data_IF_514715617081
#
_entry.id   IF_514715617081
#
_cell.length_a   1.000
_cell.length_b   1.000
_cell.length_c   1.000
_cell.angle_alpha   90.00
_cell.angle_beta   90.00
_cell.angle_gamma   90.00
#
_symmetry.space_group_name_H-M   'P 1'
#
loop_
_entity.id
_entity.type
_entity.pdbx_description
1 polymer ?
#
# COMPACT_ATOMS: atom_id res chain seq x y z
N UNK A 1 -28.36 11.54 12.53
CA UNK A 1 -28.30 12.96 11.09
C UNK A 1 -29.62 13.45 11.37
N UNK A 2 -29.65 14.71 11.88
CA UNK A 2 -30.78 15.44 11.83
C UNK A 2 -30.89 16.50 10.23
N UNK A 3 -32.09 16.48 9.67
CA UNK A 3 -32.41 16.40 8.56
C UNK A 3 -33.00 17.96 8.50
N UNK A 4 -32.59 19.38 7.87
CA UNK A 4 -32.77 20.48 8.30
C UNK A 4 -34.04 20.51 7.47
N UNK A 5 -35.21 21.68 8.14
CA UNK A 5 -36.12 21.95 7.10
C UNK A 5 -36.36 22.96 6.62
N UNK A 6 -36.51 23.03 5.01
CA UNK A 6 -36.16 23.61 3.82
C UNK A 6 -37.44 24.79 3.79
N UNK A 7 -38.76 24.45 4.60
CA UNK A 7 -39.79 25.42 4.37
C UNK A 7 -40.10 25.17 6.14
N UNK A 8 -40.14 26.74 6.59
CA UNK A 8 -41.19 26.85 7.83
C UNK A 8 -42.52 26.85 7.48
N UNK A 9 -42.65 26.09 8.41
CA UNK A 9 -44.71 26.84 8.64
C UNK A 9 -44.87 27.17 9.40
N UNK A 10 -45.66 28.79 9.68
CA UNK A 10 -46.32 29.22 10.92
C UNK A 10 -47.27 28.27 11.35
N UNK A 11 -46.77 28.82 12.77
CA UNK A 11 -48.19 28.16 14.19
C UNK A 11 -49.17 27.96 13.35
N UNK A 12 -49.68 26.77 13.57
CA UNK A 12 -51.07 26.35 13.06
C UNK A 12 -51.63 25.36 14.27
N UNK A 13 -53.04 25.28 14.21
CA UNK A 13 -53.68 24.18 14.79
C UNK A 13 -54.15 23.00 14.24
N UNK A 14 -52.96 21.87 14.84
CA UNK A 14 -53.41 20.36 14.27
C UNK A 14 -54.66 19.97 14.54
N UNK A 15 -55.40 20.66 16.04
CA UNK A 15 -57.22 19.80 15.78
C UNK A 15 -57.82 20.29 14.78
N UNK A 16 -57.67 21.69 14.00
CA UNK A 16 -58.52 22.34 12.99
C UNK A 16 -58.63 21.32 11.53
N UNK A 17 -57.19 20.95 11.36
CA UNK A 17 -56.70 20.40 10.15
C UNK A 17 -57.07 19.47 9.79
N UNK A 18 -58.76 18.97 8.77
CA UNK A 18 -58.98 18.02 8.03
C UNK A 18 -58.42 17.24 7.05
N UNK A 19 -57.94 15.74 7.88
CA UNK A 19 -57.32 15.33 6.52
C UNK A 19 -57.58 14.25 5.26
N UNK A 20 -59.48 14.73 5.45
CA UNK A 20 -60.53 13.73 4.36
C UNK A 20 -60.95 14.91 3.08
N UNK A 21 -60.46 16.22 3.66
CA UNK A 21 -60.24 16.89 2.84
C UNK A 21 -59.54 17.29 1.55
N UNK A 22 -59.55 17.52 0.00
CA UNK A 22 -58.45 17.67 -0.30
C UNK A 22 -58.18 19.56 -0.12
N UNK A 23 -56.28 19.27 -0.40
CA UNK A 23 -56.13 20.56 0.58
C UNK A 23 -56.17 21.66 -0.87
N UNK A 24 -57.01 23.38 -0.47
CA UNK A 24 -57.01 24.61 -0.75
C UNK A 24 -56.06 24.72 -1.12
N UNK A 25 -54.85 25.16 -0.36
CA UNK A 25 -53.70 25.28 -0.82
C UNK A 25 -52.52 24.78 -0.87
N UNK A 26 -50.97 25.14 -1.39
CA UNK A 26 -50.09 24.75 -0.51
C UNK A 26 -49.29 24.64 0.54
N UNK A 27 -49.67 25.71 1.69
CA UNK A 27 -49.49 25.72 3.13
C UNK A 27 -50.52 24.50 3.60
N UNK A 28 -51.81 24.68 2.99
CA UNK A 28 -52.45 23.67 3.58
C UNK A 28 -52.50 22.49 3.20
N UNK A 29 -51.82 22.19 1.99
CA UNK A 29 -51.22 20.72 2.21
C UNK A 29 -49.62 20.71 3.04
N UNK A 30 -48.79 21.29 3.29
CA UNK A 30 -47.80 21.06 3.92
C UNK A 30 -48.60 20.49 5.43
N UNK A 31 -49.31 21.70 6.04
CA UNK A 31 -49.99 21.26 7.17
C UNK A 31 -50.96 19.78 7.35
N UNK A 32 -51.12 19.72 6.34
CA UNK A 32 -52.05 17.93 6.38
C UNK A 32 -50.91 16.67 6.52
N UNK A 33 -49.93 17.30 5.44
CA UNK A 33 -48.80 16.16 5.31
C UNK A 33 -48.02 16.31 6.90
N UNK A 34 -47.77 17.80 7.95
CA UNK A 34 -47.12 17.87 9.07
C UNK A 34 -48.48 16.58 10.26
N UNK A 35 -49.04 17.18 10.15
CA UNK A 35 -50.22 16.50 11.04
C UNK A 35 -50.40 14.70 10.49
N UNK A 36 -50.11 14.58 9.67
CA UNK A 36 -50.37 12.85 9.14
C UNK A 36 -49.47 12.35 9.02
N UNK A 37 -47.92 12.85 8.92
CA UNK A 37 -46.52 12.66 9.91
C UNK A 37 -46.56 12.22 11.11
N UNK A 38 -47.18 13.19 12.22
CA UNK A 38 -46.96 12.90 13.51
C UNK A 38 -48.40 11.92 14.32
N UNK A 39 -49.26 11.65 13.47
CA UNK A 39 -49.91 10.32 13.64
C UNK A 39 -48.82 8.92 13.11
N UNK A 40 -48.11 8.84 12.08
CA UNK A 40 -47.50 7.59 11.58
C UNK A 40 -46.73 7.72 12.94
N UNK A 41 -46.38 6.12 13.14
CA UNK A 41 -45.17 5.74 13.79
C UNK A 41 -43.35 6.39 13.25
N UNK A 42 -42.95 6.77 14.39
CA UNK A 42 -41.63 7.62 13.85
C UNK A 42 -41.04 6.23 13.27
N UNK A 43 -40.62 4.86 13.65
CA UNK A 43 -40.13 3.91 13.52
C UNK A 43 -41.01 2.88 13.47
N UNK A 44 -40.65 1.76 12.02
CA UNK A 44 -41.32 0.91 12.28
C UNK A 44 -39.94 -0.23 11.38
N UNK A 45 -40.43 -1.12 12.42
CA UNK A 45 -39.84 -2.52 11.95
C UNK A 45 -40.48 -3.88 11.24
N UNK A 46 -40.13 -3.76 10.17
CA UNK A 46 -40.21 -5.04 9.27
C UNK A 46 -39.86 -6.35 9.83
N UNK A 47 -40.38 -7.37 10.18
CA UNK A 47 -39.95 -8.59 10.44
C UNK A 47 -39.94 -9.31 9.05
N UNK A 48 -38.70 -9.86 8.51
CA UNK A 48 -38.35 -10.16 7.41
C UNK A 48 -38.18 -11.68 7.40
N UNK A 49 -38.81 -12.41 7.50
CA UNK A 49 -38.33 -14.15 7.44
C UNK A 49 -37.10 -14.89 7.43
N UNK A 50 -36.20 -14.98 7.94
CA UNK A 50 -35.13 -15.48 7.48
C UNK A 50 -34.42 -16.34 6.72
N UNK A 51 -35.56 -17.55 6.25
CA UNK A 51 -35.46 -18.47 5.16
C UNK A 51 -35.09 -18.01 3.91
N UNK A 52 -36.19 -16.42 3.49
CA UNK A 52 -36.04 -15.78 2.41
C UNK A 52 -34.17 -14.86 1.88
N UNK A 53 -33.75 -15.07 3.04
CA UNK A 53 -32.63 -14.12 3.19
C UNK A 53 -31.57 -14.97 2.61
N UNK A 54 -31.35 -15.23 1.40
CA UNK A 54 -29.91 -15.98 1.38
C UNK A 54 -28.44 -15.85 0.74
N UNK A 55 -28.70 -14.74 1.38
CA UNK A 55 -27.47 -14.08 1.80
C UNK A 55 -26.17 -14.39 3.26
N UNK A 56 -25.33 -15.59 2.93
CA UNK A 56 -24.42 -15.30 4.24
C UNK A 56 -23.33 -14.50 3.09
N UNK A 57 -23.04 -13.51 4.68
CA UNK A 57 -22.06 -12.71 4.64
C UNK A 57 -20.58 -13.20 3.88
N UNK A 58 -19.83 -12.88 3.38
CA UNK A 58 -18.44 -13.50 2.76
C UNK A 58 -17.67 -12.87 3.83
N UNK A 59 -16.81 -14.23 4.31
CA UNK A 59 -16.13 -14.42 5.52
C UNK A 59 -14.89 -13.50 4.44
N UNK A 60 -14.51 -12.62 5.11
CA UNK A 60 -13.22 -12.02 5.21
C UNK A 60 -11.64 -12.75 5.97
N UNK A 61 -11.90 -14.39 5.99
CA UNK A 61 -10.69 -14.81 6.53
C UNK A 61 -9.17 -14.65 6.24
N UNK A 62 -8.47 -13.84 6.78
CA UNK A 62 -6.97 -13.39 6.25
C UNK A 62 -6.47 -14.70 7.24
N UNK A 63 -6.59 -15.80 6.51
CA UNK A 63 -6.08 -17.27 7.38
C UNK A 63 -3.93 -16.83 7.26
N UNK A 64 -3.67 -16.53 8.51
CA UNK A 64 -2.10 -16.13 9.08
C UNK A 64 -1.89 -17.50 8.73
N UNK A 65 -1.17 -17.47 7.41
CA UNK A 65 -0.03 -18.80 7.42
C UNK A 65 0.39 -19.58 8.76
N UNK A 66 0.49 -20.66 9.05
CA UNK A 66 0.71 -21.16 10.22
C UNK A 66 1.92 -21.62 9.82
N UNK A 67 3.48 -20.59 10.83
CA UNK A 67 4.97 -21.13 10.03
C UNK A 67 4.83 -22.12 10.80
N UNK A 68 5.59 -22.85 10.26
CA UNK A 68 6.20 -24.12 10.54
C UNK A 68 7.67 -23.68 11.51
N UNK A 69 6.88 -24.04 13.25
CA UNK A 69 8.26 -23.66 13.92
C UNK A 69 9.57 -24.60 13.77
N UNK A 70 9.95 -25.45 13.26
CA UNK A 70 11.12 -26.25 12.95
C UNK A 70 12.15 -25.56 13.10
N UNK A 71 11.98 -24.20 12.34
CA UNK A 71 13.23 -23.46 12.15
C UNK A 71 12.90 -21.89 12.70
N UNK A 72 12.00 -22.06 13.36
CA UNK A 72 11.66 -20.88 14.05
C UNK A 72 12.97 -20.27 14.98
N UNK A 73 13.55 -18.82 14.41
CA UNK A 73 14.27 -18.36 15.88
C UNK A 73 13.97 -18.05 17.09
N UNK A 74 14.87 -18.37 17.49
CA UNK A 74 14.53 -17.97 19.40
C UNK A 74 13.75 -16.70 19.61
N UNK A 75 13.44 -16.41 20.71
CA UNK A 75 12.88 -15.07 20.79
C UNK A 75 14.04 -14.25 20.97
N UNK A 76 14.87 -15.11 22.02
CA UNK A 76 16.24 -14.04 22.52
C UNK A 76 17.02 -13.76 21.40
N UNK A 77 16.98 -14.48 20.61
CA UNK A 77 17.72 -13.88 19.16
C UNK A 77 17.30 -13.39 18.11
N UNK A 78 16.06 -13.29 18.43
CA UNK A 78 14.89 -11.94 17.16
C UNK A 78 15.44 -10.66 18.03
N UNK A 79 15.16 -10.58 19.79
CA UNK A 79 15.30 -9.63 20.34
C UNK A 79 16.86 -9.32 19.87
N UNK A 80 17.67 -9.69 20.02
CA UNK A 80 19.20 -9.47 19.81
C UNK A 80 19.49 -8.79 18.16
N UNK A 81 18.45 -9.13 17.48
CA UNK A 81 18.86 -8.92 15.84
C UNK A 81 18.34 -7.60 15.55
N UNK A 82 16.85 -7.28 16.32
CA UNK A 82 16.34 -5.74 16.04
C UNK A 82 17.35 -5.03 17.02
N UNK A 83 17.63 -5.03 18.45
CA UNK A 83 18.87 -3.91 18.49
C UNK A 83 19.68 -4.11 17.97
N UNK A 84 20.64 -4.93 17.13
CA UNK A 84 21.67 -4.63 16.21
C UNK A 84 21.09 -4.07 14.98
N UNK A 85 19.93 -3.96 14.49
CA UNK A 85 19.38 -3.54 13.34
C UNK A 85 19.20 -1.95 14.43
N UNK A 86 18.21 -1.70 15.58
CA UNK A 86 17.61 -0.20 15.66
C UNK A 86 19.54 0.28 15.68
N UNK A 87 20.73 0.27 16.71
CA UNK A 87 22.10 0.28 16.45
C UNK A 87 22.64 1.05 15.19
N UNK A 88 22.80 0.18 14.23
CA UNK A 88 22.94 0.57 13.04
C UNK A 88 22.21 1.30 12.08
N UNK A 89 21.27 1.07 12.27
CA UNK A 89 20.46 2.42 11.81
C UNK A 89 20.07 3.92 12.53
N UNK A 90 20.52 3.90 13.56
CA UNK A 90 21.25 4.90 14.41
C UNK A 90 22.25 5.51 14.09
N UNK A 91 23.29 4.99 13.61
CA UNK A 91 24.84 5.06 13.69
C UNK A 91 24.73 5.29 12.15
N UNK A 92 24.13 4.85 10.92
CA UNK A 92 23.49 5.36 9.75
C UNK A 92 23.57 6.46 9.75
N UNK A 93 22.31 6.58 10.18
CA UNK A 93 21.33 7.81 10.22
C UNK A 93 22.52 9.05 11.12
N UNK A 94 23.27 9.16 12.05
CA UNK A 94 23.94 10.10 12.50
C UNK A 94 25.39 10.32 11.66
N UNK A 95 25.31 9.20 11.10
CA UNK A 95 26.50 10.02 9.71
C UNK A 95 26.04 10.07 7.87
N UNK A 96 24.82 10.33 8.64
CA UNK A 96 24.44 10.97 6.90
C UNK A 96 24.71 11.44 6.08
N UNK A 97 25.61 12.85 6.70
CA UNK A 97 25.65 14.08 6.26
C UNK A 97 27.47 13.72 5.36
N UNK A 98 28.11 12.82 6.28
CA UNK A 98 29.13 12.46 5.53
C UNK A 98 29.60 11.25 4.21
N UNK A 99 28.15 10.62 3.85
CA UNK A 99 27.74 9.85 2.46
C UNK A 99 27.34 10.91 1.64
N UNK A 100 28.40 11.73 0.98
CA UNK A 100 27.93 12.08 -0.55
C UNK A 100 27.79 10.67 -1.39
N UNK A 101 27.14 11.52 -2.86
CA UNK A 101 26.99 10.51 -3.64
C UNK A 101 28.22 10.01 -4.64
N UNK A 102 27.82 8.57 -4.50
CA UNK A 102 29.11 8.42 -5.44
C UNK A 102 29.48 9.01 -6.87
N UNK A 103 30.69 9.04 -7.15
CA UNK A 103 30.87 9.85 -8.68
C UNK A 103 30.41 8.61 -9.84
N UNK A 104 30.00 8.72 -10.63
CA UNK A 104 29.62 7.30 -11.84
C UNK A 104 28.37 6.69 -10.90
N UNK A 105 27.37 6.83 -9.96
CA UNK A 105 25.74 6.11 -9.65
C UNK A 105 24.84 7.32 -10.28
N UNK A 106 24.13 6.79 -11.22
CA UNK A 106 23.09 6.73 -11.78
C UNK A 106 22.13 6.50 -11.03
N UNK A 107 21.07 6.82 -10.74
CA UNK A 107 20.07 6.53 -10.15
C UNK A 107 18.57 6.39 -11.07
N UNK A 108 18.24 5.14 -11.48
CA UNK A 108 17.15 5.05 -12.04
C UNK A 108 15.89 5.91 -11.67
N UNK A 109 14.71 5.89 -12.74
CA UNK A 109 13.88 6.74 -11.95
C UNK A 109 12.64 5.77 -10.98
N UNK A 110 11.90 6.56 -10.02
CA UNK A 110 11.63 5.52 -9.29
C UNK A 110 10.60 4.70 -9.81
N UNK A 111 9.88 4.67 -10.36
CA UNK A 111 9.27 3.95 -11.18
C UNK A 111 9.61 2.69 -12.40
N UNK A 112 10.60 2.78 -12.31
CA UNK A 112 11.50 2.16 -13.45
C UNK A 112 11.53 0.46 -12.94
N UNK A 113 10.79 -0.50 -12.66
CA UNK A 113 11.27 -1.38 -12.18
C UNK A 113 12.49 -2.43 -12.65
N UNK A 114 12.24 -2.43 -14.04
CA UNK A 114 13.59 -3.15 -15.16
C UNK A 114 15.10 -2.64 -14.70
N UNK A 115 14.95 -1.36 -14.36
CA UNK A 115 16.32 -0.31 -13.78
C UNK A 115 16.63 -0.70 -13.17
N UNK A 116 15.77 -0.42 -12.21
CA UNK A 116 16.04 -1.22 -10.15
C UNK A 116 16.52 -2.44 -10.46
N UNK A 117 16.13 -3.26 -10.82
CA UNK A 117 16.51 -4.62 -11.02
C UNK A 117 17.60 -4.92 -11.11
N UNK A 118 18.51 -4.27 -12.54
CA UNK A 118 19.30 -4.42 -13.15
C UNK A 118 20.66 -3.37 -12.58
N UNK A 119 19.82 -2.38 -11.66
CA UNK A 119 21.20 -1.97 -10.97
C UNK A 119 20.91 -2.31 -9.36
N UNK A 120 20.36 -3.38 -9.18
CA UNK A 120 20.67 -3.68 -7.71
C UNK A 120 21.11 -5.45 -7.49
N UNK A 121 20.59 -5.80 -8.91
CA UNK A 121 21.39 -7.38 -8.91
C UNK A 121 22.36 -7.55 -10.20
N UNK A 122 22.24 -6.47 -11.53
CA UNK A 122 23.24 -6.96 -12.65
C UNK A 122 21.97 -7.64 -14.06
N UNK A 123 23.08 -8.10 -14.78
CA UNK A 123 22.22 -8.59 -15.79
C UNK A 123 22.00 -10.08 -15.48
N UNK A 124 21.24 -11.02 -15.83
CA UNK A 124 21.42 -12.14 -15.16
C UNK A 124 22.03 -12.77 -16.37
N UNK A 125 22.98 -13.76 -15.86
CA UNK A 125 23.88 -14.27 -16.94
C UNK A 125 22.98 -16.07 -17.16
N UNK A 126 22.35 -15.99 -18.19
CA UNK A 126 21.92 -16.85 -18.47
C UNK A 126 23.02 -18.35 -18.44
N UNK A 127 22.73 -19.13 -18.01
CA UNK A 127 23.75 -20.17 -17.86
C UNK A 127 24.11 -21.00 -19.13
N UNK A 128 23.48 -20.22 -20.12
CA UNK A 128 23.86 -21.34 -21.76
C UNK A 128 25.17 -20.32 -22.12
N UNK A 129 25.05 -19.17 -21.92
CA UNK A 129 26.74 -18.50 -22.39
C UNK A 129 27.59 -18.58 -21.20
N UNK A 130 27.96 -19.45 -20.36
CA UNK A 130 29.21 -19.51 -19.86
C UNK A 130 29.57 -20.72 -20.71
N UNK A 131 29.22 -21.35 -22.00
CA UNK A 131 30.02 -21.94 -22.28
C UNK A 131 30.80 -21.28 -23.40
N UNK A 132 30.31 -19.91 -23.97
CA UNK A 132 30.39 -20.05 -25.29
C UNK A 132 31.11 -18.11 -25.46
N UNK A 133 31.98 -17.91 -24.15
CA UNK A 133 32.71 -16.45 -24.39
C UNK A 133 34.30 -16.98 -23.91
N UNK A 134 34.86 -17.50 -24.85
CA UNK A 134 36.26 -17.54 -24.99
C UNK A 134 36.49 -16.85 -26.93
N UNK A 135 36.43 -15.28 -26.99
CA UNK A 135 36.28 -15.10 -28.26
C UNK A 135 35.66 -13.60 -28.52
N UNK A 136 36.17 -12.80 -28.44
CA UNK A 136 35.87 -11.48 -29.63
C UNK A 136 35.76 -9.96 -29.03
N UNK A 137 37.12 -9.46 -29.22
CA UNK A 137 36.87 -7.93 -29.19
C UNK A 137 36.08 -6.87 -29.98
N UNK A 138 35.92 -6.11 -29.71
CA UNK A 138 36.19 -4.58 -30.48
C UNK A 138 34.14 -4.61 -30.40
N UNK A 139 34.14 -3.47 -31.25
CA UNK A 139 34.41 -2.07 -30.66
C UNK A 139 32.64 -1.21 -30.76
N UNK A 140 32.87 0.14 -29.81
CA UNK A 140 32.52 1.47 -30.75
C UNK A 140 31.88 2.12 -29.20
N UNK A 141 32.00 3.56 -29.46
CA UNK A 141 32.10 4.73 -27.79
C UNK A 141 30.67 5.58 -28.41
N UNK A 142 30.02 5.21 -27.18
CA UNK A 142 28.82 6.27 -27.14
C UNK A 142 28.46 6.57 -25.50
N UNK A 143 28.37 7.48 -24.75
CA UNK A 143 28.22 7.48 -23.00
C UNK A 143 27.46 6.54 -22.42
N UNK A 144 28.30 5.48 -22.44
CA UNK A 144 27.33 4.23 -22.18
C UNK A 144 27.83 3.81 -20.81
N UNK A 145 27.60 3.48 -19.77
CA UNK A 145 27.65 2.68 -18.55
C UNK A 145 27.46 1.50 -18.87
N UNK A 146 28.43 1.03 -19.03
CA UNK A 146 28.38 -0.41 -19.67
C UNK A 146 27.67 -0.82 -18.15
N UNK A 147 26.40 -1.94 -17.93
CA UNK A 147 25.61 -2.20 -17.12
C UNK A 147 26.70 -3.13 -16.74
N UNK A 148 26.98 -2.85 -15.36
CA UNK A 148 27.87 -3.93 -13.79
C UNK A 148 27.11 -5.16 -14.39
N UNK A 149 28.29 -6.04 -15.00
CA UNK A 149 27.53 -7.66 -15.05
C UNK A 149 27.48 -8.07 -14.03
N UNK A 150 27.68 -6.96 -12.64
CA UNK A 150 27.16 -7.67 -11.02
C UNK A 150 26.80 -6.27 -10.97
N UNK A 151 25.55 -6.53 -10.51
CA UNK A 151 24.98 -5.22 -9.86
C UNK A 151 25.50 -4.82 -8.31
N UNK A 152 24.36 -3.21 -8.60
CA UNK A 152 25.52 -2.10 -7.29
C UNK A 152 25.72 -2.79 -5.83
N UNK A 153 26.35 -2.74 -5.14
CA UNK A 153 26.52 -3.18 -3.97
C UNK A 153 25.61 -1.70 -3.46
N UNK A 154 24.90 -2.34 -1.97
CA UNK A 154 24.31 -1.50 -1.36
C UNK A 154 25.20 -0.82 -0.15
N UNK A 155 26.59 -0.10 -0.53
CA UNK A 155 26.50 0.85 0.03
C UNK A 155 26.31 1.91 1.13
N UNK A 156 26.48 2.52 2.17
CA UNK A 156 25.88 3.75 2.90
C UNK A 156 25.67 4.93 2.11
N UNK A 157 26.96 5.23 1.07
CA UNK A 157 26.48 6.75 0.20
C UNK A 157 25.51 6.02 -0.52
N UNK A 158 25.42 4.99 -1.17
CA UNK A 158 23.81 4.83 -2.06
C UNK A 158 22.97 4.87 -1.41
N UNK A 159 22.76 3.84 -0.38
CA UNK A 159 21.93 3.80 0.19
C UNK A 159 20.78 5.74 1.10
N UNK A 160 21.97 6.14 1.68
CA UNK A 160 21.67 7.39 2.46
C UNK A 160 21.40 8.95 1.50
N UNK A 161 22.01 8.65 -0.31
CA UNK A 161 21.37 9.41 -1.12
C UNK A 161 20.15 8.98 -1.85
N UNK A 162 19.22 8.18 -1.38
CA UNK A 162 18.08 7.65 -2.00
C UNK A 162 17.53 8.55 -1.10
N UNK A 163 15.87 9.40 -1.90
CA UNK A 163 14.40 9.64 -1.02
C UNK A 163 13.76 8.74 -0.84
N UNK A 164 12.51 9.50 0.23
CA UNK A 164 11.88 8.63 1.00
C UNK A 164 10.91 7.46 -0.23
N UNK A 165 10.43 8.42 -1.34
CA UNK A 165 9.99 8.27 -2.39
C UNK A 165 10.87 6.54 -3.04
N UNK A 166 11.70 6.94 -3.19
CA UNK A 166 12.82 5.81 -4.09
C UNK A 166 13.00 4.65 -2.95
N UNK A 167 12.82 4.85 -1.98
CA UNK A 167 13.29 3.54 -0.87
C UNK A 167 11.72 2.96 -1.01
N UNK A 168 10.65 3.63 -0.88
CA UNK A 168 9.49 2.69 -0.83
C UNK A 168 9.28 2.39 -2.36
N UNK A 169 9.94 2.88 -3.33
CA UNK A 169 9.48 1.63 -4.78
C UNK A 169 10.34 0.98 -4.09
N UNK A 170 11.81 1.11 -4.14
CA UNK A 170 12.50 0.23 -4.38
C UNK A 170 12.34 -1.27 -3.78
N UNK A 171 12.38 -0.73 -2.25
CA UNK A 171 11.29 -2.23 -1.39
C UNK A 171 10.59 -2.91 -2.36
N UNK A 172 9.14 -2.36 -3.18
CA UNK A 172 8.24 -2.65 -3.70
C UNK A 172 9.01 -3.69 -5.07
N UNK A 173 9.76 -2.97 -5.91
CA UNK A 173 10.33 -3.80 -6.68
C UNK A 173 11.43 -5.20 -6.44
N UNK A 174 11.92 -5.01 -5.19
CA UNK A 174 12.67 -6.08 -4.66
C UNK A 174 11.78 -7.38 -4.30
N UNK A 175 10.66 -6.69 -3.09
CA UNK A 175 9.82 -7.71 -2.92
C UNK A 175 9.16 -8.79 -4.24
N UNK A 176 8.59 -7.65 -5.57
CA UNK A 176 8.36 -8.64 -6.53
C UNK A 176 9.07 -9.37 -7.26
N UNK A 177 10.84 -8.63 -7.40
CA UNK A 177 11.61 -9.78 -7.77
C UNK A 177 11.72 -10.93 -6.92
N UNK A 178 11.53 -10.26 -5.50
CA UNK A 178 11.53 -12.20 -4.80
C UNK A 178 10.12 -12.73 -5.07
N UNK A 179 9.08 -12.49 -5.27
CA UNK A 179 8.25 -13.12 -5.75
C UNK A 179 8.55 -14.12 -7.23
N UNK A 180 9.19 -13.55 -8.27
CA UNK A 180 9.57 -13.72 -9.53
C UNK A 180 10.69 -14.88 -9.91
N UNK A 181 11.86 -14.43 -8.16
CA UNK A 181 13.15 -15.05 -9.09
C UNK A 181 13.30 -16.23 -7.68
N UNK A 182 12.82 -15.30 -6.70
CA UNK A 182 13.21 -16.44 -5.27
C UNK A 182 14.07 -15.76 -4.91
N UNK A 183 14.90 -16.62 -3.47
CA UNK A 183 15.58 -16.17 -2.46
C UNK A 183 16.84 -15.75 -3.36
N UNK A 184 17.99 -14.85 -3.22
CA UNK A 184 19.42 -14.11 -3.34
C UNK A 184 19.65 -13.66 -2.61
N UNK A 185 21.30 -14.02 -2.21
CA UNK A 185 21.89 -13.22 -1.06
C UNK A 185 21.86 -11.54 -1.71
N UNK A 186 22.23 -11.24 -2.71
CA UNK A 186 22.42 -10.05 -3.10
C UNK A 186 21.13 -8.85 -2.93
N UNK A 187 19.96 -10.02 -3.01
CA UNK A 187 18.93 -9.20 -2.68
C UNK A 187 18.02 -9.32 -1.47
N UNK A 188 18.75 -10.31 -1.19
CA UNK A 188 18.78 -9.70 0.82
C UNK A 188 19.27 -8.63 1.45
N UNK A 189 20.62 -8.27 0.71
CA UNK A 189 21.21 -7.57 1.11
C UNK A 189 21.07 -6.21 0.92
N UNK A 190 20.08 -6.03 -0.09
CA UNK A 190 19.47 -4.77 -0.72
C UNK A 190 18.79 -4.32 -0.07
N UNK A 191 17.11 -5.78 0.78
CA UNK A 191 16.22 -5.25 1.30
C UNK A 191 16.71 -4.58 2.74
N UNK A 192 17.49 -5.59 3.29
CA UNK A 192 17.98 -5.32 4.65
C UNK A 192 18.76 -3.95 4.74
N UNK A 193 19.48 -3.53 3.93
CA UNK A 193 20.30 -2.23 3.28
C UNK A 193 19.24 -1.47 3.21
N UNK A 194 17.82 -1.25 2.63
CA UNK A 194 17.15 -0.16 2.65
C UNK A 194 15.68 0.31 3.65
N UNK A 195 15.95 -1.37 4.37
CA UNK A 195 14.44 -1.25 5.51
C UNK A 195 15.22 -0.21 6.66
#
# INVERSE_FOLDING_TARGET
>A
MEQEAFLDLDEFNESEINLDEPPRSAIHYLQQVAVSRKRCPQVVKASLDPSLLSNKPSSSEFNKQELSTVNAPTREWAYAKCDEFSWNRTLLQARRAKYEKPAGVVFPGWADYGRWRLFCLGEKEDESVRMNKESGEGTNEQCNVKPSKYGHMPTPAIVMNLSENEVNSLIQHLVQVFLEEGYSKQLFLWLYSVL
#
